data_IF_222980947250
#
_entry.id   IF_222980947250
#
_cell.length_a   1.000
_cell.length_b   1.000
_cell.length_c   1.000
_cell.angle_alpha   90.00
_cell.angle_beta   90.00
_cell.angle_gamma   90.00
#
_symmetry.space_group_name_H-M   'P 1'
#
loop_
_entity.id
_entity.type
_entity.pdbx_description
1 polymer ?
#
# COMPACT_ATOMS: atom_id res chain seq x y z
N UNK A 1 -25.19 19.52 3.25
CA UNK A 1 -23.66 18.66 2.42
C UNK A 1 -23.86 17.85 2.39
N UNK A 2 -24.11 16.56 1.86
CA UNK A 2 -23.96 15.30 2.20
C UNK A 2 -22.62 14.69 1.64
N UNK A 3 -21.80 13.83 2.61
CA UNK A 3 -20.75 13.54 2.29
C UNK A 3 -21.08 12.27 1.39
N UNK A 4 -20.78 12.03 0.35
CA UNK A 4 -21.14 10.56 -0.47
C UNK A 4 -20.38 9.55 0.19
N UNK A 5 -20.47 8.48 0.96
CA UNK A 5 -20.18 7.61 1.70
C UNK A 5 -19.76 6.60 0.31
N UNK A 6 -18.58 6.02 0.91
CA UNK A 6 -18.23 4.93 -0.03
C UNK A 6 -18.82 4.24 -0.61
N UNK A 7 -19.01 4.32 -1.81
CA UNK A 7 -20.26 3.17 -2.66
C UNK A 7 -19.70 1.80 -2.12
N UNK A 8 -20.62 1.09 -2.18
CA UNK A 8 -20.18 -0.70 -1.54
C UNK A 8 -19.48 -1.48 -2.64
N UNK A 9 -18.57 -1.74 -2.42
CA UNK A 9 -17.29 -2.47 -3.10
C UNK A 9 -18.53 -3.35 -3.93
N UNK A 10 -19.55 -3.00 -5.16
CA UNK A 10 -19.53 -4.24 -6.55
C UNK A 10 -18.56 -4.65 -7.18
N UNK A 11 -19.01 -6.27 -6.39
CA UNK A 11 -18.22 -6.88 -6.55
C UNK A 11 -17.89 -7.44 -8.02
N UNK A 12 -16.98 -7.00 -8.61
CA UNK A 12 -16.25 -6.49 -9.71
C UNK A 12 -15.65 -7.98 -10.06
N UNK A 13 -15.74 -9.28 -10.11
CA UNK A 13 -14.93 -10.30 -10.26
C UNK A 13 -15.24 -9.55 -11.92
N UNK A 14 -14.02 -9.49 -12.32
CA UNK A 14 -13.31 -9.20 -13.59
C UNK A 14 -11.89 -9.81 -13.38
N UNK A 15 -11.49 -10.86 -13.73
CA UNK A 15 -10.38 -11.54 -14.30
C UNK A 15 -10.14 -10.97 -16.01
N UNK A 16 -10.15 -9.46 -15.53
CA UNK A 16 -9.19 -8.67 -17.16
C UNK A 16 -8.99 -7.28 -16.19
N UNK A 17 -8.45 -7.19 -14.96
CA UNK A 17 -7.23 -6.07 -15.21
C UNK A 17 -6.66 -6.18 -15.83
N UNK A 18 -5.65 -5.22 -16.49
CA UNK A 18 -4.54 -4.96 -17.33
C UNK A 18 -3.26 -5.35 -16.28
N UNK A 19 -2.85 -6.16 -16.36
CA UNK A 19 -1.18 -6.12 -15.23
C UNK A 19 -0.34 -5.07 -15.53
N UNK A 20 -0.08 -4.34 -14.91
CA UNK A 20 0.96 -3.64 -15.22
C UNK A 20 2.16 -4.24 -15.45
N UNK A 21 3.32 -3.91 -16.68
CA UNK A 21 4.41 -4.42 -16.91
C UNK A 21 5.26 -3.77 -16.11
N UNK A 22 6.41 -4.37 -15.79
CA UNK A 22 7.51 -3.51 -15.07
C UNK A 22 8.03 -2.84 -16.05
N UNK A 23 7.72 -2.42 -17.02
CA UNK A 23 8.14 -1.40 -18.15
C UNK A 23 7.66 -0.15 -18.07
N UNK A 24 6.58 -0.35 -17.54
CA UNK A 24 5.59 1.05 -16.99
C UNK A 24 6.64 2.26 -16.81
N UNK A 25 6.46 3.31 -17.44
CA UNK A 25 7.12 4.33 -17.06
C UNK A 25 7.34 4.79 -15.57
N UNK A 26 8.21 4.92 -15.14
CA UNK A 26 8.84 5.47 -13.70
C UNK A 26 7.36 6.37 -13.10
N UNK A 27 7.05 7.82 -13.82
CA UNK A 27 6.22 8.88 -13.86
C UNK A 27 4.58 8.04 -13.29
N UNK A 28 4.70 6.50 -14.18
CA UNK A 28 2.99 5.85 -13.73
C UNK A 28 3.68 5.23 -12.36
N UNK A 29 4.63 4.48 -12.34
CA UNK A 29 4.97 3.64 -11.17
C UNK A 29 5.07 4.55 -9.63
N UNK A 30 5.88 5.95 -10.25
CA UNK A 30 5.45 6.95 -8.65
C UNK A 30 3.79 6.84 -7.95
N UNK A 31 3.44 7.90 -9.19
CA UNK A 31 1.84 7.46 -9.27
C UNK A 31 1.12 6.75 -8.36
N UNK A 32 1.18 5.31 -8.74
CA UNK A 32 0.80 4.11 -8.10
C UNK A 32 1.25 4.28 -7.30
N UNK A 33 2.61 3.92 -6.20
CA UNK A 33 3.18 4.27 -5.27
C UNK A 33 2.38 5.32 -3.91
N UNK A 34 2.39 6.62 -4.85
CA UNK A 34 1.62 7.58 -3.83
C UNK A 34 0.07 7.20 -3.62
N UNK A 35 -0.63 6.85 -4.43
CA UNK A 35 -2.32 6.39 -4.23
C UNK A 35 -2.00 5.21 -3.39
N UNK A 36 -1.36 4.58 -3.25
CA UNK A 36 -1.47 3.44 -2.60
C UNK A 36 -1.13 3.41 -1.61
N UNK A 37 0.33 4.38 -1.29
CA UNK A 37 0.28 4.96 0.08
C UNK A 37 -0.22 5.51 0.79
N UNK A 38 -1.44 6.78 0.32
CA UNK A 38 -2.13 7.09 0.63
C UNK A 38 -3.27 6.60 1.34
N UNK A 39 -3.82 5.60 0.27
CA UNK A 39 -5.16 4.72 0.85
C UNK A 39 -4.60 3.43 1.68
N UNK A 40 -3.21 3.55 1.76
CA UNK A 40 -3.14 2.49 2.98
C UNK A 40 -3.42 3.07 4.41
N UNK A 41 -2.50 4.30 4.44
CA UNK A 41 -2.85 5.18 5.43
C UNK A 41 -4.45 5.18 5.69
N UNK A 42 -4.86 5.55 4.65
CA UNK A 42 -6.75 6.13 5.09
C UNK A 42 -7.01 4.10 5.64
N UNK A 43 -6.61 3.05 4.85
CA UNK A 43 -7.11 1.99 5.26
C UNK A 43 -7.04 2.08 7.12
N UNK A 44 -5.64 1.86 7.24
CA UNK A 44 -5.33 2.10 8.81
C UNK A 44 -6.12 2.61 9.53
N UNK A 45 -5.88 4.12 9.28
CA UNK A 45 -7.23 5.29 10.32
C UNK A 45 -8.36 4.15 9.93
N UNK A 46 -9.14 3.65 9.28
CA UNK A 46 -10.44 3.26 9.23
C UNK A 46 -10.45 2.22 10.05
N UNK A 47 -9.43 1.47 10.48
CA UNK A 47 -9.65 0.50 11.63
C UNK A 47 -10.24 0.57 13.21
N UNK A 48 -10.45 2.13 13.39
CA UNK A 48 -10.26 2.78 14.89
C UNK A 48 -9.73 2.32 15.61
N UNK A 49 -8.59 1.09 15.47
CA UNK A 49 -7.82 0.41 16.26
C UNK A 49 -6.24 1.43 17.18
N UNK A 50 -6.28 2.26 15.73
CA UNK A 50 -5.12 3.19 15.92
C UNK A 50 -4.98 4.07 17.31
N UNK A 51 -4.20 3.96 18.30
CA UNK A 51 -4.15 5.29 19.29
C UNK A 51 -4.33 6.38 19.12
N UNK A 52 -3.30 6.79 18.46
CA UNK A 52 -2.72 7.89 17.92
C UNK A 52 -4.23 8.58 17.10
N UNK A 53 -4.94 10.04 17.27
CA UNK A 53 -5.93 10.31 16.30
C UNK A 53 -5.98 10.17 14.84
N UNK A 54 -4.83 10.36 14.47
CA UNK A 54 -4.52 9.80 12.13
C UNK A 54 -3.50 9.48 12.53
N UNK A 55 -2.87 8.39 11.46
CA UNK A 55 -1.10 7.88 11.11
C UNK A 55 -1.21 9.52 9.82
N UNK A 56 0.09 9.74 9.66
CA UNK A 56 0.32 10.53 8.68
C UNK A 56 1.39 10.23 7.95
N UNK A 57 1.86 9.09 8.15
CA UNK A 57 2.97 8.49 7.20
C UNK A 57 3.15 7.27 7.30
N UNK A 58 3.73 6.31 6.56
CA UNK A 58 3.68 5.25 5.98
C UNK A 58 4.89 4.57 6.80
N UNK A 59 5.37 5.32 7.59
CA UNK A 59 6.48 5.19 8.57
C UNK A 59 5.74 4.82 10.05
N UNK A 60 4.50 5.12 10.22
CA UNK A 60 4.22 5.27 11.66
C UNK A 60 3.35 3.70 11.23
N UNK A 61 2.66 3.39 9.64
CA UNK A 61 1.62 2.26 9.22
C UNK A 61 2.49 0.75 10.02
N UNK A 62 4.17 1.01 9.62
CA UNK A 62 4.83 -0.07 9.71
C UNK A 62 5.00 -0.12 11.28
N UNK A 63 5.47 0.55 11.61
CA UNK A 63 5.19 0.85 13.79
C UNK A 63 4.43 0.50 13.85
N UNK A 64 3.10 0.51 13.39
CA UNK A 64 1.98 -0.51 13.95
C UNK A 64 1.72 -2.15 13.66
N UNK A 65 2.59 -2.54 12.53
CA UNK A 65 2.29 -3.63 11.48
C UNK A 65 3.32 -4.25 12.16
N UNK A 66 4.39 -4.04 12.53
CA UNK A 66 5.89 -4.53 13.71
C UNK A 66 5.48 -4.87 14.64
N UNK A 67 4.82 -4.24 15.65
CA UNK A 67 4.10 -4.38 17.18
C UNK A 67 5.06 -3.06 17.61
N UNK A 68 5.77 -2.39 16.88
CA UNK A 68 6.83 -1.18 17.66
C UNK A 68 6.08 -0.01 18.14
N UNK A 69 4.62 -0.14 18.41
CA UNK A 69 4.36 1.17 18.99
C UNK A 69 4.60 1.26 20.72
N UNK A 70 4.12 2.13 21.20
CA UNK A 70 4.53 2.73 22.67
C UNK A 70 3.75 2.31 23.89
N UNK A 71 3.09 1.09 23.21
CA UNK A 71 2.01 0.11 24.37
C UNK A 71 3.08 -0.83 25.07
N UNK A 72 3.94 -0.28 25.68
CA UNK A 72 4.82 -0.42 27.25
C UNK A 72 3.73 -1.45 27.87
N UNK A 73 3.62 -2.93 28.13
CA UNK A 73 2.71 -3.64 28.86
C UNK A 73 1.87 -4.03 29.03
N UNK A 74 1.57 -4.41 27.47
CA UNK A 74 0.11 -5.11 27.10
C UNK A 74 0.61 -6.62 26.49
N UNK A 75 0.32 -7.63 27.09
CA UNK A 75 0.84 -8.55 26.53
C UNK A 75 0.50 -9.33 25.09
N UNK A 76 1.02 -9.76 23.88
CA UNK A 76 0.73 -10.36 22.42
C UNK A 76 1.34 -10.06 21.32
N UNK A 77 1.85 -10.80 20.47
CA UNK A 77 1.60 -9.45 19.11
C UNK A 77 0.91 -9.12 18.34
N UNK A 78 0.38 -7.41 19.02
CA UNK A 78 -0.37 -6.54 18.29
C UNK A 78 -0.45 -6.36 16.95
N UNK A 79 0.68 -6.55 16.41
CA UNK A 79 1.10 -6.33 15.11
C UNK A 79 0.69 -7.20 13.84
N UNK A 80 0.27 -8.85 14.33
CA UNK A 80 -0.50 -9.67 14.48
C UNK A 80 -1.96 -9.12 13.89
N UNK A 81 -2.62 -8.36 14.59
CA UNK A 81 -3.95 -7.58 15.02
C UNK A 81 -4.11 -6.82 13.68
N UNK A 82 -2.98 -5.43 13.53
CA UNK A 82 -3.11 -4.93 12.91
C UNK A 82 -3.01 -5.05 11.19
N UNK A 83 -2.08 -6.16 11.03
CA UNK A 83 -1.35 -6.91 10.09
C UNK A 83 -2.95 -7.52 9.24
N UNK A 84 -3.74 -8.46 10.18
CA UNK A 84 -5.24 -8.69 9.84
C UNK A 84 -6.00 -7.95 9.56
N UNK A 85 -6.08 -6.89 10.16
CA UNK A 85 -7.18 -5.65 10.12
C UNK A 85 -6.89 -5.02 8.73
N UNK A 86 -5.47 -4.62 8.51
CA UNK A 86 -5.03 -4.34 6.65
C UNK A 86 -5.55 -5.40 6.28
N UNK A 87 -4.94 -6.78 6.16
CA UNK A 87 -4.98 -7.52 5.18
C UNK A 87 -6.56 -7.96 5.06
N UNK A 88 -7.62 -7.45 5.79
CA UNK A 88 -9.00 -7.43 5.64
C UNK A 88 -9.79 -6.43 5.24
N UNK A 89 -9.25 -5.50 5.61
CA UNK A 89 -9.51 -4.05 4.76
C UNK A 89 -8.99 -3.49 3.21
N UNK A 90 -8.11 -4.42 2.82
CA UNK A 90 -7.51 -4.11 1.52
C UNK A 90 -8.24 -5.35 0.58
N UNK A 91 -8.70 -6.15 1.28
CA UNK A 91 -9.70 -7.62 0.54
C UNK A 91 -11.18 -6.86 0.71
N UNK A 92 -11.90 -6.14 1.58
CA UNK A 92 -12.70 -5.46 1.14
C UNK A 92 -12.83 -4.57 0.50
N UNK A 93 -11.98 -3.84 0.60
CA UNK A 93 -11.81 -2.37 -0.51
C UNK A 93 -11.81 -2.81 -1.67
N UNK A 94 -10.92 -3.84 -2.23
CA UNK A 94 -10.13 -4.31 -3.57
C UNK A 94 -10.39 -5.26 -3.98
N UNK A 95 -10.64 -6.23 -3.45
CA UNK A 95 -11.00 -7.64 -3.92
C UNK A 95 -10.18 -8.55 -4.20
N UNK A 96 -8.68 -7.97 -3.56
CA UNK A 96 -7.57 -8.55 -3.55
C UNK A 96 -6.93 -9.81 -3.26
N UNK A 97 -7.02 -11.25 -4.07
CA UNK A 97 -6.86 -12.14 -3.36
C UNK A 97 -4.99 -12.54 -3.26
N UNK A 98 -4.87 -13.05 -2.06
CA UNK A 98 -3.78 -13.76 -1.78
C UNK A 98 -2.42 -12.67 -1.11
N UNK A 99 -3.58 -11.94 -0.05
CA UNK A 99 -2.96 -10.44 0.94
C UNK A 99 -3.49 -11.24 2.15
N UNK A 100 -2.64 -11.81 3.19
CA UNK A 100 -2.78 -11.80 4.67
C UNK A 100 -1.77 -11.62 5.41
N UNK A 101 -2.31 -11.98 7.04
CA UNK A 101 -1.11 -11.13 7.88
C UNK A 101 -0.14 -11.81 7.73
N UNK A 102 0.44 -12.41 6.96
CA UNK A 102 1.94 -12.65 7.08
C UNK A 102 2.60 -11.83 5.67
N UNK A 103 2.14 -11.72 4.95
CA UNK A 103 2.39 -11.03 3.30
C UNK A 103 2.25 -9.65 3.44
N UNK A 104 1.56 -8.76 4.46
CA UNK A 104 0.71 -7.61 4.00
C UNK A 104 1.46 -6.80 4.23
N UNK A 105 3.01 -6.98 5.32
CA UNK A 105 4.01 -6.19 5.34
C UNK A 105 4.83 -5.67 4.39
N UNK A 106 4.96 -6.87 3.46
CA UNK A 106 5.67 -6.89 2.37
C UNK A 106 5.35 -5.98 1.86
N UNK A 107 4.04 -5.90 1.29
CA UNK A 107 2.90 -4.91 0.44
C UNK A 107 3.54 -3.74 0.95
N UNK A 108 3.42 -3.12 2.09
CA UNK A 108 3.82 -1.94 2.63
C UNK A 108 4.80 -1.47 2.60
N UNK A 109 6.41 -2.50 3.12
CA UNK A 109 7.96 -2.32 2.57
C UNK A 109 7.74 -1.67 1.21
N UNK A 110 7.48 -2.54 0.19
CA UNK A 110 7.36 -2.40 -0.94
C UNK A 110 6.24 -1.39 -1.34
N UNK A 111 5.88 -0.61 -1.29
CA UNK A 111 5.34 0.47 -1.15
C UNK A 111 6.09 1.71 -1.20
N UNK A 112 6.34 1.95 -0.02
CA UNK A 112 7.23 2.51 0.32
C UNK A 112 8.57 3.07 -0.49
N UNK A 113 9.34 1.25 -0.55
CA UNK A 113 9.96 1.16 -1.57
C UNK A 113 10.07 1.97 -3.37
N UNK A 114 9.24 1.11 -3.40
CA UNK A 114 8.21 1.79 -4.89
C UNK A 114 8.03 3.53 -5.23
N UNK A 115 7.67 4.43 -3.94
CA UNK A 115 7.74 5.44 -3.83
C UNK A 115 8.75 6.02 -3.87
N UNK A 116 10.22 6.11 -2.78
CA UNK A 116 11.49 6.85 -2.55
C UNK A 116 11.68 6.36 -3.99
N UNK A 117 12.39 5.09 -4.39
CA UNK A 117 12.94 4.82 -5.78
C UNK A 117 12.57 5.57 -6.89
N UNK A 118 11.02 5.51 -7.19
CA UNK A 118 11.11 6.26 -8.22
C UNK A 118 10.59 7.64 -8.17
N UNK A 119 10.48 8.53 -6.70
CA UNK A 119 10.66 10.22 -6.58
C UNK A 119 12.51 9.99 -6.75
N UNK A 120 13.48 9.09 -6.31
CA UNK A 120 14.39 9.64 -6.11
C UNK A 120 15.01 9.79 -7.92
N UNK A 121 14.68 8.72 -8.51
CA UNK A 121 14.49 8.81 -10.35
C UNK A 121 14.37 10.31 -10.75
N UNK A 122 12.82 10.67 -10.50
CA UNK A 122 12.09 11.50 -11.14
C UNK A 122 13.10 12.89 -10.37
N UNK A 123 13.46 12.91 -9.36
CA UNK A 123 14.75 14.30 -9.15
C UNK A 123 15.71 14.41 -9.48
N UNK A 124 16.36 13.62 -10.74
CA UNK A 124 17.39 13.66 -11.38
C UNK A 124 18.31 13.03 -10.49
N UNK A 125 18.07 12.39 -10.10
CA UNK A 125 19.71 11.73 -8.73
C UNK A 125 20.13 10.68 -9.90
N UNK A 126 19.25 10.21 -11.12
CA UNK A 126 19.75 9.19 -12.19
C UNK A 126 20.57 9.83 -13.15
N UNK A 127 21.34 10.33 -13.32
CA UNK A 127 21.81 11.12 -14.83
C UNK A 127 22.30 10.21 -15.93
N UNK A 128 21.58 9.05 -16.10
CA UNK A 128 21.26 8.34 -17.37
C UNK A 128 20.06 8.44 -18.18
N UNK A 129 19.90 9.12 -18.82
CA UNK A 129 18.29 9.06 -19.44
C UNK A 129 18.28 7.79 -20.70
N UNK A 130 18.98 6.58 -20.65
CA UNK A 130 19.02 5.63 -21.14
C UNK A 130 18.87 4.15 -20.58
N UNK A 131 19.03 4.13 -19.50
CA UNK A 131 18.19 3.27 -18.78
C UNK A 131 17.66 3.23 -17.22
N UNK A 132 15.77 2.98 -17.61
CA UNK A 132 15.27 2.83 -16.88
C UNK A 132 16.24 1.81 -15.48
N UNK A 133 16.09 2.61 -14.29
CA UNK A 133 16.77 2.07 -13.04
C UNK A 133 15.07 1.04 -13.17
N UNK A 134 15.76 -0.27 -12.87
CA UNK A 134 14.65 -1.20 -12.74
C UNK A 134 14.64 -1.53 -11.31
N UNK A 135 13.12 -0.38 -11.00
CA UNK A 135 13.01 -0.83 -9.23
C UNK A 135 12.66 -2.42 -9.07
N UNK A 136 13.45 -2.66 -8.46
CA UNK A 136 13.45 -4.22 -8.63
C UNK A 136 12.02 -4.83 -7.34
N UNK A 137 10.91 -4.56 -7.77
CA UNK A 137 9.66 -5.09 -7.52
C UNK A 137 9.32 -6.43 -8.18
N UNK A 138 8.70 -7.54 -6.94
CA UNK A 138 7.48 -7.77 -8.01
C UNK A 138 6.75 -7.86 -8.69
N UNK A 139 6.73 -8.70 -9.66
CA UNK A 139 5.47 -8.10 -10.57
C UNK A 139 3.50 -8.39 -9.87
N UNK A 140 3.61 -9.30 -8.66
CA UNK A 140 2.38 -9.51 -8.25
C UNK A 140 2.17 -8.70 -6.90
N UNK A 141 3.25 -8.16 -6.71
CA UNK A 141 3.44 -6.71 -5.83
C UNK A 141 3.09 -5.62 -6.47
N UNK A 142 3.39 -4.90 -7.32
CA UNK A 142 3.00 -3.85 -8.16
C UNK A 142 1.92 -4.07 -8.85
N UNK A 143 1.19 -5.02 -9.11
CA UNK A 143 0.17 -5.49 -9.53
C UNK A 143 -1.18 -5.33 -8.44
N UNK A 144 -0.79 -5.81 -7.20
CA UNK A 144 -1.56 -5.45 -5.66
C UNK A 144 -1.82 -3.57 -5.55
N UNK A 145 -0.39 -3.56 -5.72
CA UNK A 145 -0.57 -2.04 -5.64
C UNK A 145 -0.98 -0.83 -6.54
N UNK A 146 -1.01 -1.33 -7.75
CA UNK A 146 -1.80 -0.91 -9.04
C UNK A 146 -3.32 -0.79 -8.81
N UNK A 147 -3.54 -1.58 -8.53
CA UNK A 147 -5.31 -2.16 -7.82
C UNK A 147 -5.62 -1.51 -6.46
N UNK A 148 -4.61 -1.65 -5.64
CA UNK A 148 -5.16 -0.79 -4.73
C UNK A 148 -5.15 0.94 -4.87
N UNK A 149 -4.19 1.60 -6.00
CA UNK A 149 -4.59 2.60 -6.35
C UNK A 149 -5.65 3.33 -7.06
N UNK A 150 -6.37 1.91 -7.65
CA UNK A 150 -7.03 2.17 -8.81
C UNK A 150 -6.68 2.73 -10.31
N UNK A 151 -5.26 2.17 -9.89
CA UNK A 151 -4.96 2.61 -11.35
C UNK A 151 -4.76 1.26 -12.28
N UNK A 152 -6.11 1.19 -13.49
CA UNK A 152 -6.75 -0.28 -13.65
C UNK A 152 -7.76 -0.47 -13.65
#
# INVERSE_FOLDING_TARGET
MAYDLIRPAVSLYRETTPKIDMMAPVTTMNRIAQVACERIILMMNNTELVKERRLSSMDQVLSYLTGKHDDVGLSGDRGDLYRRKLAEQIFLAFAVDGIDHNNVTVIVESAILLERETRRILMGSANSRFSAPGVNIDEQVLNILARIAEIF
#
